data_IF_076430382924
#
_entry.id   IF_076430382924
#
_cell.length_a   1.000
_cell.length_b   1.000
_cell.length_c   1.000
_cell.angle_alpha   90.00
_cell.angle_beta   90.00
_cell.angle_gamma   90.00
#
_symmetry.space_group_name_H-M   'P 1'
#
loop_
_entity.id
_entity.type
_entity.pdbx_description
1 polymer ?
#
# COMPACT_ATOMS: atom_id res chain seq x y z
N UNK A 1 -17.74 32.34 -16.80
CA UNK A 1 -17.99 33.75 -16.57
C UNK A 1 -18.70 34.12 -15.82
N UNK A 2 -18.47 34.67 -14.52
CA UNK A 2 -19.17 34.32 -12.96
C UNK A 2 -20.12 36.15 -13.76
N UNK A 3 -21.09 36.13 -14.32
CA UNK A 3 -21.95 37.46 -14.86
C UNK A 3 -22.94 37.63 -13.70
N UNK A 4 -22.98 37.63 -12.22
CA UNK A 4 -24.12 38.01 -11.46
C UNK A 4 -23.28 39.07 -10.70
N UNK A 5 -22.36 39.43 -10.56
CA UNK A 5 -21.74 39.94 -9.08
C UNK A 5 -20.80 41.19 -9.51
N UNK A 6 -20.72 41.25 -10.82
CA UNK A 6 -20.17 42.58 -11.92
C UNK A 6 -18.85 42.70 -10.94
N UNK A 7 -18.10 41.79 -10.56
CA UNK A 7 -16.77 41.99 -10.62
C UNK A 7 -15.70 42.19 -11.28
N UNK A 8 -14.99 43.15 -11.04
CA UNK A 8 -13.63 43.23 -12.37
C UNK A 8 -12.74 42.84 -11.68
N UNK A 9 -11.72 41.69 -12.26
CA UNK A 9 -10.42 41.09 -11.72
C UNK A 9 -9.50 41.97 -11.83
N UNK A 10 -8.68 42.42 -10.65
CA UNK A 10 -7.77 43.46 -11.26
C UNK A 10 -6.58 42.50 -11.44
N UNK A 11 -5.28 42.95 -12.29
CA UNK A 11 -4.26 42.41 -12.00
C UNK A 11 -3.10 42.53 -10.79
N UNK A 12 -2.65 41.23 -10.60
CA UNK A 12 -1.71 41.77 -9.21
C UNK A 12 -0.82 42.64 -9.99
N UNK A 13 -0.13 43.71 -8.67
CA UNK A 13 0.78 44.27 -8.84
C UNK A 13 2.21 43.93 -9.24
N UNK A 14 3.34 44.27 -9.88
CA UNK A 14 4.29 43.81 -10.50
C UNK A 14 5.74 43.70 -9.27
N UNK A 15 6.23 43.31 -8.81
CA UNK A 15 7.21 42.99 -7.92
C UNK A 15 8.72 43.54 -8.26
N UNK A 16 8.95 45.22 -8.05
CA UNK A 16 9.86 45.93 -8.00
C UNK A 16 10.98 45.01 -8.20
N UNK A 17 11.97 44.99 -9.18
CA UNK A 17 13.17 43.97 -9.16
C UNK A 17 13.03 42.89 -9.57
N UNK A 18 11.85 42.15 -9.85
CA UNK A 18 11.17 40.61 -10.65
C UNK A 18 11.51 41.43 -12.34
N UNK A 19 11.89 40.35 -13.02
CA UNK A 19 11.86 40.49 -14.79
C UNK A 19 10.91 39.86 -15.08
N UNK A 20 9.68 40.05 -15.59
CA UNK A 20 8.54 39.49 -16.22
C UNK A 20 8.50 39.14 -17.79
N UNK A 21 8.19 38.15 -18.29
CA UNK A 21 8.31 37.63 -19.38
C UNK A 21 7.32 38.99 -20.21
N UNK A 22 7.85 39.35 -21.25
CA UNK A 22 6.72 40.47 -22.30
C UNK A 22 5.31 39.75 -22.61
N UNK A 23 5.05 38.11 -22.33
CA UNK A 23 3.67 37.64 -22.59
C UNK A 23 3.46 37.06 -21.19
N UNK A 24 4.10 37.47 -20.16
CA UNK A 24 3.17 36.95 -18.77
C UNK A 24 1.64 37.53 -18.92
N UNK A 25 1.28 36.44 -18.41
CA UNK A 25 -0.50 36.69 -18.11
C UNK A 25 -0.52 36.50 -16.40
N UNK A 26 -1.00 36.90 -15.54
CA UNK A 26 -1.43 36.78 -14.16
C UNK A 26 -2.50 35.71 -14.18
N UNK A 27 -3.19 35.50 -14.75
CA UNK A 27 -4.29 34.64 -14.93
C UNK A 27 -4.48 33.59 -15.66
N UNK A 28 -3.05 33.47 -16.26
CA UNK A 28 -2.74 32.32 -16.88
C UNK A 28 -1.67 31.47 -16.26
N UNK A 29 -1.60 30.13 -15.42
CA UNK A 29 -0.44 29.51 -15.56
C UNK A 29 0.56 29.37 -16.81
N UNK A 30 1.97 29.72 -16.70
CA UNK A 30 2.84 29.42 -17.64
C UNK A 30 2.85 27.91 -18.09
N UNK A 31 3.62 27.20 -19.30
CA UNK A 31 3.38 26.34 -19.69
C UNK A 31 3.98 24.95 -18.75
N UNK A 32 4.80 25.50 -17.87
CA UNK A 32 5.65 24.77 -17.29
C UNK A 32 4.95 24.69 -16.04
N UNK A 33 4.15 25.68 -15.68
CA UNK A 33 3.23 25.56 -14.39
C UNK A 33 2.20 24.73 -14.67
N UNK A 34 1.77 24.47 -15.39
CA UNK A 34 0.76 23.97 -16.09
C UNK A 34 1.05 22.45 -16.56
N UNK A 35 2.19 22.11 -16.66
CA UNK A 35 2.88 20.83 -17.02
C UNK A 35 2.92 19.95 -15.71
N UNK A 36 3.52 21.09 -14.51
CA UNK A 36 3.98 20.75 -13.42
C UNK A 36 2.40 20.14 -12.30
N UNK A 37 1.67 20.43 -12.84
CA UNK A 37 0.23 20.38 -11.99
C UNK A 37 -0.44 19.23 -12.44
N UNK A 38 -0.41 19.20 -13.71
CA UNK A 38 -0.77 18.04 -14.23
C UNK A 38 0.18 16.97 -14.31
N UNK A 39 1.38 16.68 -14.54
CA UNK A 39 2.01 15.86 -13.49
C UNK A 39 2.04 15.12 -11.98
N UNK A 40 2.00 16.50 -11.27
CA UNK A 40 1.77 16.20 -9.89
C UNK A 40 0.29 15.27 -9.45
N UNK A 41 -0.83 15.89 -10.04
CA UNK A 41 -2.51 15.09 -10.20
C UNK A 41 -2.21 13.51 -10.98
N UNK A 42 -1.44 13.54 -12.42
CA UNK A 42 -1.41 12.56 -12.74
C UNK A 42 -0.74 11.38 -11.61
N UNK A 43 0.12 11.70 -11.01
CA UNK A 43 1.42 11.26 -9.95
C UNK A 43 1.01 10.58 -9.22
N UNK A 44 -0.07 11.50 -8.30
CA UNK A 44 -0.79 11.03 -7.65
C UNK A 44 -2.21 10.32 -7.63
N UNK A 45 -2.69 10.25 -8.81
CA UNK A 45 -4.14 9.48 -9.02
C UNK A 45 -2.98 8.18 -9.41
N UNK A 46 -2.09 8.08 -10.15
CA UNK A 46 -1.54 7.28 -10.61
C UNK A 46 -0.22 6.30 -9.42
N UNK A 47 0.16 6.71 -8.39
CA UNK A 47 0.93 6.59 -7.34
C UNK A 47 0.81 5.59 -6.89
N UNK A 48 1.29 3.67 -7.17
CA UNK A 48 1.49 2.58 -6.57
C UNK A 48 1.69 3.04 -5.28
N UNK A 49 0.81 2.24 -4.71
CA UNK A 49 0.88 1.25 -2.83
C UNK A 49 2.97 1.09 -2.77
N UNK A 50 3.45 1.63 -1.67
CA UNK A 50 4.67 0.45 -1.24
C UNK A 50 4.60 -0.29 -0.40
N UNK A 51 4.98 -1.12 -0.48
CA UNK A 51 5.04 -2.32 0.99
C UNK A 51 5.12 -1.50 2.11
N UNK A 52 6.09 -0.94 2.45
CA UNK A 52 5.87 0.19 3.99
C UNK A 52 4.66 0.76 4.10
N UNK A 53 4.23 1.34 2.90
CA UNK A 53 2.44 2.04 2.95
C UNK A 53 1.80 1.26 3.25
N UNK A 54 1.84 0.09 2.72
CA UNK A 54 0.59 -1.27 3.03
C UNK A 54 1.12 -2.18 4.07
N UNK A 55 2.07 -2.08 5.05
CA UNK A 55 2.59 -2.22 6.40
C UNK A 55 2.16 -1.78 7.15
N UNK A 56 2.17 -0.22 7.27
CA UNK A 56 1.83 0.82 8.02
C UNK A 56 0.20 0.74 8.06
N UNK A 57 -0.53 0.93 7.11
CA UNK A 57 -2.19 0.77 6.74
C UNK A 57 -2.54 -0.99 7.89
N UNK A 58 -1.94 -1.93 7.39
CA UNK A 58 -2.03 -3.00 8.25
C UNK A 58 -1.57 -3.16 9.67
N UNK A 59 -0.82 -2.50 9.82
CA UNK A 59 -0.68 -2.09 11.48
C UNK A 59 -1.29 -1.58 12.20
N UNK A 60 -1.76 -0.48 11.61
CA UNK A 60 -2.99 0.53 12.43
C UNK A 60 -4.33 0.26 11.99
N UNK A 61 -4.68 -0.75 10.81
CA UNK A 61 -6.00 -1.35 10.77
C UNK A 61 -6.06 -2.96 10.67
N UNK A 62 -5.47 -3.43 11.30
CA UNK A 62 -5.21 -5.30 10.83
C UNK A 62 -7.17 -5.92 11.22
N UNK A 63 -7.83 -5.57 11.50
CA UNK A 63 -9.25 -5.49 11.41
C UNK A 63 -9.63 -5.70 9.90
N UNK A 64 -8.87 -4.78 9.02
CA UNK A 64 -9.20 -4.57 7.92
C UNK A 64 -8.91 -6.16 6.97
N UNK A 65 -8.05 -7.32 7.31
CA UNK A 65 -8.37 -8.46 7.41
C UNK A 65 -8.92 -9.21 7.57
N UNK A 66 -9.61 -9.18 8.55
CA UNK A 66 -11.28 -10.32 8.97
C UNK A 66 -10.78 -10.98 9.68
N UNK A 67 -9.35 -10.93 9.61
CA UNK A 67 -9.03 -12.46 10.71
C UNK A 67 -9.53 -12.27 12.72
N UNK A 68 -10.41 -12.55 12.93
CA UNK A 68 -10.88 -12.27 13.95
C UNK A 68 -10.15 -12.10 15.31
N UNK A 69 -10.14 -11.01 15.99
CA UNK A 69 -9.31 -10.69 17.23
C UNK A 69 -7.90 -11.01 16.65
N UNK A 70 -7.29 -10.56 15.68
CA UNK A 70 -6.20 -10.37 14.81
C UNK A 70 -5.83 -9.23 15.73
N UNK A 71 -4.30 -9.43 16.00
CA UNK A 71 -3.70 -8.10 16.86
C UNK A 71 -2.01 -8.31 16.62
N UNK A 72 -1.44 -7.31 15.81
CA UNK A 72 -0.34 -7.18 15.43
C UNK A 72 1.07 -6.63 16.52
N UNK A 73 1.56 -7.88 16.70
CA UNK A 73 2.58 -8.12 18.04
C UNK A 73 3.94 -7.06 17.62
N UNK A 74 4.25 -7.27 16.37
CA UNK A 74 5.65 -6.89 15.56
C UNK A 74 5.61 -6.35 14.24
N UNK A 75 6.30 -5.00 13.61
CA UNK A 75 6.38 -5.05 11.99
C UNK A 75 8.00 -5.44 12.06
N UNK A 76 8.60 -5.26 11.41
CA UNK A 76 9.81 -5.76 10.65
C UNK A 76 10.44 -6.86 11.24
N UNK A 77 10.00 -8.17 11.42
CA UNK A 77 10.39 -9.05 13.04
C UNK A 77 11.63 -9.79 12.30
N UNK A 78 12.36 -9.48 12.95
CA UNK A 78 13.42 -10.35 12.61
C UNK A 78 13.65 -11.72 12.98
N UNK A 79 14.09 -12.66 11.98
CA UNK A 79 14.37 -14.46 12.26
C UNK A 79 15.00 -14.39 11.51
N UNK A 80 15.66 -16.05 11.74
CA UNK A 80 16.97 -16.57 11.77
C UNK A 80 16.70 -16.55 10.27
N UNK A 81 15.63 -17.08 9.24
CA UNK A 81 15.94 -16.81 7.63
C UNK A 81 15.33 -15.30 6.96
N UNK A 82 15.19 -14.19 7.99
CA UNK A 82 15.23 -13.10 7.42
C UNK A 82 14.30 -12.29 8.31
N UNK A 83 13.24 -11.03 7.17
CA UNK A 83 12.02 -10.01 8.53
C UNK A 83 10.41 -10.44 7.83
N UNK A 84 10.16 -10.82 8.93
CA UNK A 84 8.77 -10.59 8.85
C UNK A 84 8.16 -9.55 8.79
N UNK A 85 7.38 -8.84 7.82
CA UNK A 85 6.80 -7.64 7.35
C UNK A 85 6.01 -7.41 8.73
N UNK A 86 4.85 -8.06 9.20
CA UNK A 86 4.16 -8.10 10.25
C UNK A 86 4.03 -9.97 10.86
N UNK A 87 4.54 -9.48 12.39
CA UNK A 87 4.30 -10.69 13.53
C UNK A 87 2.63 -10.27 14.33
N UNK A 88 1.88 -10.91 14.04
CA UNK A 88 0.18 -11.01 14.48
C UNK A 88 0.08 -12.16 15.44
N UNK A 89 -0.79 -11.85 16.13
CA UNK A 89 -1.78 -12.93 17.24
C UNK A 89 -3.32 -12.58 16.98
N UNK A 90 -3.44 -14.38 16.66
CA UNK A 90 -5.74 -14.46 16.04
C UNK A 90 -6.10 -14.23 18.03
N UNK A 91 -7.20 -14.53 17.56
CA UNK A 91 -8.51 -14.68 19.45
C UNK A 91 -7.90 -16.05 19.80
N UNK A 92 -7.27 -17.11 19.12
CA UNK A 92 -6.98 -18.03 19.78
C UNK A 92 -5.45 -18.32 20.23
N UNK A 93 -4.52 -17.31 19.45
CA UNK A 93 -3.33 -16.95 20.16
C UNK A 93 -2.20 -17.56 19.11
N UNK A 94 -3.01 -17.98 18.06
CA UNK A 94 -2.14 -18.40 17.18
C UNK A 94 -1.50 -17.69 16.66
N UNK A 95 0.43 -17.77 16.74
CA UNK A 95 0.99 -16.45 15.67
C UNK A 95 0.43 -16.72 13.86
N UNK A 96 0.49 -15.08 13.72
CA UNK A 96 0.21 -14.99 12.16
C UNK A 96 1.44 -14.50 11.98
N UNK A 97 1.51 -15.08 10.81
CA UNK A 97 3.09 -14.38 9.88
C UNK A 97 2.40 -13.66 8.40
N UNK A 98 2.53 -12.58 8.74
CA UNK A 98 1.80 -11.81 7.28
C UNK A 98 2.95 -11.00 6.28
N UNK A 99 3.01 -11.77 5.06
CA UNK A 99 4.10 -11.27 4.28
C UNK A 99 3.46 -10.69 3.37
N UNK A 100 3.30 -9.27 2.94
CA UNK A 100 3.17 -8.35 1.94
C UNK A 100 4.33 -8.10 0.97
N UNK A 101 3.36 -8.26 -0.41
CA UNK A 101 3.81 -7.51 -1.64
C UNK A 101 2.92 -6.65 -2.24
N UNK A 102 3.77 -5.85 -2.91
CA UNK A 102 3.21 -4.95 -4.25
C UNK A 102 2.60 -5.22 -5.74
N UNK A 103 3.67 -6.30 -5.81
CA UNK A 103 4.01 -6.93 -7.39
C UNK A 103 3.08 -8.39 -7.65
N UNK A 104 2.68 -8.14 -9.27
CA UNK A 104 1.99 -9.76 -9.38
C UNK A 104 2.69 -11.21 -9.06
N UNK A 105 4.49 -10.74 -9.61
CA UNK A 105 5.33 -11.79 -9.93
C UNK A 105 6.28 -11.47 -8.40
N UNK A 106 5.92 -11.73 -7.49
CA UNK A 106 6.87 -12.07 -6.18
C UNK A 106 7.44 -13.40 -6.35
N UNK A 107 9.17 -12.91 -6.27
CA UNK A 107 10.33 -14.26 -6.49
C UNK A 107 10.29 -15.51 -5.25
N UNK A 108 10.28 -14.22 -4.37
CA UNK A 108 10.68 -14.74 -2.88
C UNK A 108 9.18 -15.07 -2.06
N UNK A 109 8.10 -15.01 -2.31
CA UNK A 109 6.89 -15.06 -1.10
C UNK A 109 6.52 -16.08 -0.85
N UNK A 110 6.88 -17.18 -1.51
CA UNK A 110 6.73 -18.95 -1.44
C UNK A 110 7.78 -19.44 -0.03
N UNK A 111 8.79 -18.76 -1.15
CA UNK A 111 10.00 -18.86 -0.04
C UNK A 111 9.80 -18.44 1.72
N UNK A 112 9.43 -16.99 1.64
CA UNK A 112 9.55 -16.01 2.88
C UNK A 112 8.28 -17.00 3.74
N UNK A 113 6.91 -17.47 3.12
CA UNK A 113 6.07 -17.96 3.62
C UNK A 113 6.63 -19.37 4.83
N UNK A 114 7.30 -20.26 3.97
CA UNK A 114 7.58 -21.56 4.42
C UNK A 114 9.06 -20.99 5.15
N UNK A 115 9.62 -20.56 5.00
CA UNK A 115 11.32 -20.02 5.90
C UNK A 115 10.61 -19.43 7.50
N UNK A 116 9.81 -18.46 7.30
CA UNK A 116 8.88 -18.09 8.42
C UNK A 116 8.57 -18.43 9.47
N UNK A 117 7.26 -19.51 8.75
CA UNK A 117 6.75 -20.25 9.16
C UNK A 117 7.31 -21.13 10.23
N UNK A 118 8.78 -21.73 9.08
CA UNK A 118 9.35 -23.02 10.43
C UNK A 118 10.04 -22.32 11.14
N UNK A 119 11.11 -20.78 11.28
CA UNK A 119 11.42 -20.64 11.95
C UNK A 119 10.46 -20.29 13.32
N UNK A 120 9.23 -20.14 13.49
CA UNK A 120 8.56 -19.62 14.23
C UNK A 120 8.19 -20.79 15.21
N UNK A 121 7.37 -21.84 14.06
CA UNK A 121 7.21 -23.54 14.92
C UNK A 121 9.07 -24.19 16.00
N UNK A 122 9.98 -23.41 15.35
CA UNK A 122 10.57 -23.86 16.43
C UNK A 122 11.13 -23.21 17.60
N UNK A 123 10.50 -21.95 17.86
CA UNK A 123 10.72 -21.11 18.99
C UNK A 123 9.01 -21.20 19.66
N UNK A 124 7.90 -21.79 19.10
CA UNK A 124 6.45 -21.36 19.53
C UNK A 124 5.94 -22.23 19.50
N UNK A 125 4.94 -22.40 20.58
CA UNK A 125 4.46 -23.48 20.78
C UNK A 125 2.90 -24.03 20.44
N UNK A 126 2.37 -22.92 19.92
CA UNK A 126 1.30 -22.26 19.28
C UNK A 126 0.98 -22.80 17.84
N UNK A 127 0.22 -22.94 17.66
CA UNK A 127 -0.27 -22.65 16.12
C UNK A 127 0.67 -21.53 14.80
N UNK A 128 1.53 -21.99 14.45
CA UNK A 128 1.88 -20.71 13.04
C UNK A 128 0.82 -20.72 11.95
N UNK A 129 0.33 -19.67 11.65
CA UNK A 129 -0.60 -19.00 10.57
C UNK A 129 0.21 -18.44 9.52
N UNK A 130 -0.14 -18.78 8.51
CA UNK A 130 0.69 -17.60 6.97
C UNK A 130 -0.27 -17.20 6.20
N UNK A 131 0.06 -15.99 6.27
CA UNK A 131 -1.17 -14.85 5.64
C UNK A 131 -0.12 -14.29 4.03
N UNK A 132 -0.31 -13.95 3.25
CA UNK A 132 -0.56 -13.38 2.02
C UNK A 132 -1.03 -12.12 2.29
N UNK A 133 -0.46 -11.44 1.48
CA UNK A 133 -1.05 -9.88 1.45
C UNK A 133 -0.63 -9.55 -0.19
N UNK A 134 -1.40 -9.29 -1.35
CA UNK A 134 -0.55 -9.39 -2.79
C UNK A 134 -1.95 -8.58 -3.13
N UNK A 135 -1.76 -7.83 -4.39
CA UNK A 135 -2.18 -7.67 -5.64
C UNK A 135 -2.60 -9.11 -6.41
N UNK A 136 -3.91 -9.32 -7.31
CA UNK A 136 -4.00 -10.44 -8.26
C UNK A 136 -2.72 -11.25 -8.32
N UNK A 137 -2.34 -12.36 -7.99
CA UNK A 137 -1.26 -12.98 -8.32
C UNK A 137 -0.93 -13.71 -9.25
N UNK A 138 -0.12 -13.96 -10.81
CA UNK A 138 -0.16 -15.14 -11.39
C UNK A 138 -0.65 -16.41 -11.02
N UNK A 139 -1.29 -16.55 -11.68
CA UNK A 139 -1.95 -18.26 -11.60
C UNK A 139 -1.25 -19.31 -11.67
N UNK A 140 0.35 -19.40 -11.62
CA UNK A 140 1.60 -20.02 -11.35
C UNK A 140 1.89 -19.96 -10.04
N UNK A 141 1.96 -18.50 -9.52
CA UNK A 141 2.11 -18.52 -8.09
C UNK A 141 0.85 -18.76 -7.42
N UNK A 142 -0.56 -18.73 -7.11
CA UNK A 142 -1.50 -18.79 -7.05
C UNK A 142 -1.12 -20.54 -6.59
N UNK A 143 -0.88 -20.97 -7.79
CA UNK A 143 -1.19 -22.52 -7.65
C UNK A 143 0.09 -23.65 -6.76
N UNK A 144 0.88 -22.66 -6.40
CA UNK A 144 1.65 -22.91 -5.79
C UNK A 144 1.34 -23.02 -3.79
N UNK A 145 0.75 -21.38 -3.83
CA UNK A 145 0.40 -21.18 -2.68
C UNK A 145 -0.66 -21.90 -2.73
N UNK A 146 -1.74 -22.41 -3.30
CA UNK A 146 -2.31 -23.67 -2.16
C UNK A 146 -2.18 -24.91 -2.10
N UNK A 147 -0.87 -24.80 -2.21
CA UNK A 147 0.02 -26.19 -1.90
C UNK A 147 0.40 -26.14 -0.57
N UNK A 148 0.48 -24.70 0.04
CA UNK A 148 0.53 -24.41 1.50
C UNK A 148 -0.60 -24.51 2.01
N UNK A 149 -0.04 -24.25 3.47
CA UNK A 149 -1.41 -23.98 4.21
C UNK A 149 -1.18 -22.76 4.49
N UNK A 150 -1.36 -21.72 3.61
CA UNK A 150 -1.49 -20.07 3.82
C UNK A 150 -2.82 -19.92 2.94
N UNK A 151 -3.16 -19.09 4.16
CA UNK A 151 -4.14 -18.00 3.41
C UNK A 151 -3.83 -16.90 2.61
N UNK A 152 -4.94 -16.31 1.60
CA UNK A 152 -4.36 -15.29 0.78
C UNK A 152 -5.41 -14.77 0.35
N UNK A 153 -5.39 -13.05 0.57
CA UNK A 153 -5.73 -11.50 0.75
C UNK A 153 -5.59 -11.04 -0.50
N UNK A 154 -6.29 -10.26 -1.42
CA UNK A 154 -6.03 -9.51 -2.44
C UNK A 154 -6.10 -7.79 -1.50
N UNK A 155 -5.51 -7.39 -2.28
CA UNK A 155 -5.55 -5.76 -1.91
C UNK A 155 -5.89 -4.92 -2.99
N UNK A 156 -7.04 -4.05 -3.29
CA UNK A 156 -7.24 -3.09 -4.34
C UNK A 156 -7.89 -2.00 -3.68
N UNK A 157 -7.81 -1.08 -4.27
CA UNK A 157 -8.67 0.15 -4.20
C UNK A 157 -9.70 0.39 -4.90
N UNK A 158 -10.79 0.73 -3.65
CA UNK A 158 -12.36 1.10 -3.76
C UNK A 158 -12.63 2.95 -3.47
N UNK A 159 -12.99 3.48 -3.72
CA UNK A 159 -13.49 4.22 -3.39
C UNK A 159 -12.25 5.68 -2.67
N UNK A 160 -10.88 5.09 -3.35
CA UNK A 160 -9.86 5.68 -2.49
C UNK A 160 -9.46 5.20 -1.21
N UNK A 161 -10.06 3.77 -0.92
CA UNK A 161 -9.54 3.11 0.74
C UNK A 161 -9.05 2.22 -0.07
N UNK A 162 -7.87 1.86 0.48
CA UNK A 162 -7.50 0.06 0.68
C UNK A 162 -8.64 -1.20 0.86
N UNK A 163 -9.30 -2.13 0.20
CA UNK A 163 -9.94 -2.99 0.56
C UNK A 163 -9.32 -4.58 0.59
N UNK A 164 -9.81 -5.07 0.77
CA UNK A 164 -9.02 -6.79 1.54
C UNK A 164 -9.43 -7.63 0.88
N UNK A 165 -9.62 -8.58 0.50
CA UNK A 165 -10.69 -9.85 0.51
C UNK A 165 -10.13 -11.10 0.39
N UNK A 166 -10.22 -12.26 1.21
CA UNK A 166 -9.71 -13.44 1.27
C UNK A 166 -10.56 -13.86 -0.05
N UNK A 167 -8.96 -14.67 -0.71
CA UNK A 167 -9.24 -15.39 -1.91
C UNK A 167 -9.47 -17.05 -1.15
N UNK A 168 -10.46 -17.81 -1.77
CA UNK A 168 -10.47 -19.35 -1.43
C UNK A 168 -9.93 -20.18 -2.37
N UNK A 169 -8.52 -20.54 -1.68
CA UNK A 169 -7.43 -21.02 -2.63
C UNK A 169 -7.62 -22.39 -2.49
#
# INVERSE_FOLDING_TARGET
>A
MYKEFSITVQSPSRIKGLKYPLNHNDFKLTFDEYSQRYYFHYFKEHKKISEEELEAYLYAYPEALGIEGLKILHRQHKVKNGIIDLLGEDKDGNKVVIELKVKKRPKDLIWQLQAYTEDLKDICKEKVRAVAVTPPLDKSIVSQLKKMDCELYYFYHHKNRLTFEKQTI
#
